data_IF_177286190414
#
_entry.id   IF_177286190414
#
_cell.length_a   1.000
_cell.length_b   1.000
_cell.length_c   1.000
_cell.angle_alpha   90.00
_cell.angle_beta   90.00
_cell.angle_gamma   90.00
#
_symmetry.space_group_name_H-M   'P 1'
#
loop_
_entity.id
_entity.type
_entity.pdbx_description
1 polymer ?
#
# COMPACT_ATOMS: atom_id res chain seq x y z
N UNK A 1 50.17 16.17 21.97
CA UNK A 1 49.34 17.00 20.13
C UNK A 1 49.23 15.58 20.00
N UNK A 2 47.74 15.34 20.51
CA UNK A 2 47.03 14.45 20.62
C UNK A 2 45.43 14.67 19.50
N UNK A 3 45.52 13.60 18.68
CA UNK A 3 44.63 12.89 17.91
C UNK A 3 43.45 13.32 17.31
N UNK A 4 43.18 13.00 16.37
CA UNK A 4 42.09 13.39 15.27
C UNK A 4 41.08 13.03 15.75
N UNK A 5 39.94 13.42 16.40
CA UNK A 5 38.44 12.40 16.26
C UNK A 5 37.58 12.81 15.09
N UNK A 6 37.83 12.06 14.54
CA UNK A 6 36.84 11.64 13.53
C UNK A 6 35.42 11.32 14.08
N UNK A 7 34.32 12.08 14.25
CA UNK A 7 33.48 11.82 14.48
C UNK A 7 32.77 10.98 13.39
N UNK A 8 32.45 9.31 13.76
CA UNK A 8 31.62 8.73 13.40
C UNK A 8 30.18 9.37 12.98
N UNK A 9 29.93 9.05 11.86
CA UNK A 9 28.26 9.31 11.22
C UNK A 9 27.77 8.29 11.82
N UNK A 10 26.69 8.02 12.63
CA UNK A 10 25.69 6.79 13.07
C UNK A 10 25.15 6.29 11.30
N UNK A 11 25.65 5.32 11.28
CA UNK A 11 25.26 3.76 10.46
C UNK A 11 23.82 3.45 10.67
N UNK A 12 23.00 4.15 10.55
CA UNK A 12 21.45 3.61 10.69
C UNK A 12 21.45 2.14 10.46
N UNK A 13 21.40 1.44 11.06
CA UNK A 13 21.23 0.13 10.95
C UNK A 13 19.79 -0.08 10.23
N UNK A 14 19.58 -0.11 8.73
CA UNK A 14 18.81 -0.31 8.48
C UNK A 14 18.11 -1.62 8.56
N UNK A 15 17.90 -2.34 9.45
CA UNK A 15 17.13 -4.00 9.90
C UNK A 15 16.40 -3.78 11.15
N UNK A 16 15.18 -4.47 10.93
CA UNK A 16 14.31 -5.07 11.49
C UNK A 16 13.13 -3.59 11.88
N UNK A 17 12.42 -3.77 10.90
CA UNK A 17 10.73 -3.27 10.64
C UNK A 17 10.52 -4.99 10.43
N UNK A 18 10.66 -5.93 11.04
CA UNK A 18 9.76 -7.42 11.04
C UNK A 18 8.35 -6.88 11.09
N UNK A 19 8.05 -6.20 9.65
CA UNK A 19 6.69 -6.27 9.41
C UNK A 19 6.45 -7.90 8.88
N UNK A 20 5.48 -7.97 8.78
CA UNK A 20 4.97 -9.66 8.26
C UNK A 20 5.07 -8.76 6.66
N UNK A 21 5.48 -9.98 5.54
CA UNK A 21 5.34 -9.34 4.47
C UNK A 21 4.02 -9.13 3.95
N UNK A 22 3.72 -8.34 2.98
CA UNK A 22 2.69 -7.43 2.45
C UNK A 22 2.46 -8.43 1.88
N UNK A 23 1.73 -8.74 1.55
CA UNK A 23 1.06 -9.93 0.17
C UNK A 23 0.48 -9.35 -0.85
N UNK A 24 1.18 -8.64 -1.66
CA UNK A 24 1.01 -7.82 -2.72
C UNK A 24 0.08 -8.64 -3.62
N UNK A 25 -0.07 -9.66 -3.71
CA UNK A 25 -0.68 -10.98 -4.65
C UNK A 25 -2.15 -10.87 -4.50
N UNK A 26 -2.49 -10.79 -2.92
CA UNK A 26 -3.60 -10.86 -2.29
C UNK A 26 -4.22 -9.66 -2.32
N UNK A 27 -3.37 -8.47 -1.96
CA UNK A 27 -3.92 -7.10 -2.10
C UNK A 27 -4.17 -6.82 -3.40
N UNK A 28 -3.24 -7.44 -4.42
CA UNK A 28 -3.62 -6.87 -6.19
C UNK A 28 -5.24 -7.56 -6.39
N UNK A 29 -5.16 -9.24 -6.04
CA UNK A 29 -6.28 -9.75 -6.46
C UNK A 29 -7.77 -9.39 -5.63
N UNK A 30 -7.53 -8.59 -4.26
CA UNK A 30 -8.89 -8.13 -3.41
C UNK A 30 -8.97 -6.61 -4.62
N UNK A 31 -8.32 -6.04 -4.89
CA UNK A 31 -8.48 -4.90 -5.83
C UNK A 31 -9.16 -5.24 -6.74
N UNK A 32 -8.59 -6.27 -7.55
CA UNK A 32 -9.17 -6.39 -8.77
C UNK A 32 -10.66 -6.41 -8.68
N UNK A 33 -10.94 -7.33 -7.76
CA UNK A 33 -12.41 -8.25 -7.08
C UNK A 33 -13.48 -6.75 -7.23
N UNK A 34 -12.79 -5.98 -6.86
CA UNK A 34 -13.44 -4.47 -6.56
C UNK A 34 -14.02 -3.96 -7.72
N UNK A 35 -13.04 -3.88 -8.64
CA UNK A 35 -13.52 -2.83 -10.15
C UNK A 35 -14.10 -3.76 -10.93
N UNK A 36 -14.17 -5.25 -10.92
CA UNK A 36 -14.82 -6.52 -11.30
C UNK A 36 -16.19 -6.81 -11.01
N UNK A 37 -16.64 -5.67 -9.75
CA UNK A 37 -18.23 -5.81 -9.29
C UNK A 37 -19.07 -5.24 -10.19
N UNK A 38 -19.54 -5.83 -11.43
CA UNK A 38 -20.64 -5.22 -12.47
C UNK A 38 -22.05 -5.26 -12.15
N UNK A 39 -22.27 -6.00 -11.06
CA UNK A 39 -23.86 -6.04 -10.52
C UNK A 39 -24.38 -5.27 -9.19
N UNK A 40 -25.25 -5.09 -8.55
CA UNK A 40 -25.11 -4.28 -7.91
C UNK A 40 -25.98 -5.71 -6.93
N UNK A 41 -25.17 -6.10 -5.46
CA UNK A 41 -25.94 -7.16 -5.14
C UNK A 41 -24.93 -8.30 -5.57
N UNK A 42 -23.87 -8.21 -5.22
CA UNK A 42 -22.84 -9.03 -4.85
C UNK A 42 -22.79 -9.39 -3.16
N UNK A 43 -22.63 -10.85 -2.77
CA UNK A 43 -23.15 -11.21 -1.55
C UNK A 43 -21.71 -11.24 -2.07
N UNK A 44 -21.26 -10.46 -0.64
CA UNK A 44 -19.83 -10.43 -0.10
C UNK A 44 -18.80 -8.85 -0.18
N UNK A 45 -20.18 -8.19 -0.78
CA UNK A 45 -19.13 -6.58 -0.77
C UNK A 45 -18.98 -6.21 0.63
N UNK A 46 -19.49 -6.10 1.98
CA UNK A 46 -19.58 -5.98 2.96
C UNK A 46 -17.97 -6.72 3.27
N UNK A 47 -17.66 -7.97 3.24
CA UNK A 47 -16.73 -8.46 3.33
C UNK A 47 -15.41 -8.33 2.91
N UNK A 48 -15.52 -7.93 1.28
CA UNK A 48 -14.68 -6.56 0.58
C UNK A 48 -14.26 -5.84 0.96
N UNK A 49 -14.90 -4.72 1.51
CA UNK A 49 -14.90 -3.44 1.75
C UNK A 49 -14.49 -3.80 2.97
N UNK A 50 -14.70 -4.69 4.04
CA UNK A 50 -13.90 -5.21 5.78
C UNK A 50 -12.14 -5.50 5.39
N UNK A 51 -12.04 -6.02 4.29
CA UNK A 51 -10.72 -6.87 3.45
C UNK A 51 -9.84 -5.52 3.24
N UNK A 52 -10.46 -4.72 2.00
CA UNK A 52 -9.83 -3.62 1.77
C UNK A 52 -9.58 -2.64 2.99
N UNK A 53 -10.32 -2.62 3.93
CA UNK A 53 -10.12 -2.03 4.96
C UNK A 53 -8.77 -1.90 5.97
N UNK A 54 -8.81 -3.76 5.86
CA UNK A 54 -7.75 -3.95 6.71
C UNK A 54 -6.11 -4.00 6.03
N UNK A 55 -6.06 -4.22 4.53
CA UNK A 55 -5.00 -3.65 3.75
C UNK A 55 -4.80 -2.35 3.69
N UNK A 56 -5.21 -1.68 3.65
CA UNK A 56 -5.08 -0.30 3.71
C UNK A 56 -4.46 -0.02 5.62
N UNK A 57 -4.67 -0.44 6.55
CA UNK A 57 -4.37 -0.54 8.08
C UNK A 57 -2.79 -1.09 7.66
N UNK A 58 -2.56 -2.12 7.12
CA UNK A 58 -1.48 -2.37 6.67
C UNK A 58 -0.52 -1.45 5.67
N UNK A 59 -1.22 -0.87 4.62
CA UNK A 59 -0.28 -0.39 3.61
C UNK A 59 0.06 1.39 3.99
N UNK A 60 -1.00 1.83 4.85
CA UNK A 60 -0.36 3.28 5.17
C UNK A 60 0.58 2.95 6.12
N UNK A 61 1.84 4.35 5.39
CA UNK A 61 3.13 4.15 6.11
C UNK A 61 2.99 5.12 7.42
N UNK A 62 3.56 4.63 8.44
CA UNK A 62 3.39 5.11 9.74
C UNK A 62 4.56 7.17 10.06
N UNK A 63 5.26 6.86 8.72
CA UNK A 63 5.92 8.05 8.70
C UNK A 63 5.39 8.61 7.09
N UNK A 64 4.74 9.90 6.99
CA UNK A 64 4.55 10.36 5.99
C UNK A 64 5.36 11.31 4.95
N UNK A 65 5.76 11.77 5.98
CA UNK A 65 7.49 12.84 5.32
C UNK A 65 8.11 12.10 4.73
N UNK A 66 8.40 11.13 4.73
CA UNK A 66 9.46 10.56 3.74
C UNK A 66 9.26 9.74 2.59
N UNK A 67 7.80 9.69 2.39
CA UNK A 67 6.90 9.32 1.40
C UNK A 67 6.55 10.08 -0.01
N UNK A 68 6.52 9.45 -1.11
CA UNK A 68 5.84 10.56 -2.44
C UNK A 68 4.98 10.90 -2.48
N UNK A 69 5.04 12.39 -3.01
CA UNK A 69 3.81 12.73 -2.42
C UNK A 69 2.66 12.25 -3.16
N UNK A 70 2.44 11.54 -4.26
CA UNK A 70 1.40 10.27 -4.58
C UNK A 70 1.06 9.64 -3.33
N UNK A 71 1.58 8.71 -2.76
CA UNK A 71 1.76 7.99 -1.36
C UNK A 71 1.04 8.53 -0.40
N UNK A 72 1.45 9.59 -0.37
CA UNK A 72 1.45 10.93 0.56
C UNK A 72 -0.19 11.14 0.98
N UNK A 73 -0.62 11.82 -0.29
CA UNK A 73 -2.10 12.09 -0.71
C UNK A 73 -3.20 10.83 -0.11
N UNK A 74 -2.62 9.78 -1.12
CA UNK A 74 -3.13 8.01 -0.82
C UNK A 74 -3.58 7.80 0.60
N UNK A 75 -2.49 7.93 1.59
CA UNK A 75 -2.82 7.63 2.99
C UNK A 75 -3.84 8.60 3.73
N UNK A 76 -3.45 10.22 3.16
CA UNK A 76 -4.62 11.16 3.79
C UNK A 76 -5.76 10.22 3.37
N UNK A 77 -5.83 10.25 2.15
CA UNK A 77 -7.51 9.83 1.61
C UNK A 77 -8.02 8.11 2.03
N UNK A 78 -6.84 7.53 2.51
CA UNK A 78 -6.86 6.32 3.20
C UNK A 78 -8.03 6.24 4.73
N UNK A 79 -7.14 7.54 5.24
CA UNK A 79 -7.42 8.04 6.67
C UNK A 79 -8.53 8.58 6.58
N UNK A 80 -8.90 9.14 5.98
CA UNK A 80 -10.50 9.50 5.72
C UNK A 80 -11.29 9.00 5.37
N UNK A 81 -11.09 7.79 3.81
CA UNK A 81 -12.04 6.77 4.06
C UNK A 81 -12.60 5.96 4.82
N UNK A 82 -11.60 5.35 6.21
CA UNK A 82 -11.15 4.62 6.90
C UNK A 82 -12.39 5.32 8.30
N UNK A 83 -12.38 6.61 8.28
CA UNK A 83 -13.41 7.40 9.12
C UNK A 83 -14.84 7.27 8.18
N UNK A 84 -14.92 6.85 7.47
CA UNK A 84 -16.88 7.39 6.54
C UNK A 84 -17.30 6.30 7.48
N UNK A 85 -18.81 6.48 7.70
CA UNK A 85 -19.72 5.73 8.03
C UNK A 85 -19.91 4.39 6.93
N UNK A 86 -20.44 3.56 7.05
CA UNK A 86 -21.05 2.22 6.08
C UNK A 86 -22.54 2.55 5.96
N UNK A 87 -22.08 3.15 4.72
CA UNK A 87 -23.73 3.35 3.75
C UNK A 87 -24.03 2.72 2.65
N UNK A 88 -24.81 1.57 2.83
CA UNK A 88 -25.26 0.46 1.74
C UNK A 88 -24.97 1.28 0.31
N UNK A 89 -25.99 2.31 0.70
CA UNK A 89 -26.04 2.77 -1.19
C UNK A 89 -24.68 3.38 -1.93
N UNK A 90 -23.82 3.87 -1.02
CA UNK A 90 -22.51 3.94 -1.66
C UNK A 90 -21.41 2.95 -1.63
N UNK A 91 -21.74 1.69 -1.01
CA UNK A 91 -20.64 1.08 -0.51
C UNK A 91 -20.22 0.19 -2.21
N UNK A 92 -20.32 -0.18 -3.38
CA UNK A 92 -19.64 -0.02 -4.33
C UNK A 92 -18.41 0.57 -4.75
N UNK A 93 -19.17 2.51 -4.29
CA UNK A 93 -18.28 3.70 -5.14
C UNK A 93 -17.42 3.57 -3.71
N UNK A 94 -17.42 2.90 -2.81
CA UNK A 94 -16.78 3.01 -1.48
C UNK A 94 -15.54 1.69 -1.83
N UNK A 95 -16.06 0.58 -1.72
CA UNK A 95 -14.89 -0.56 -2.38
C UNK A 95 -14.19 0.09 -3.66
N UNK A 96 -14.36 0.33 -4.31
CA UNK A 96 -13.74 0.93 -5.75
C UNK A 96 -12.68 2.05 -5.11
N UNK A 97 -13.09 3.10 -4.28
CA UNK A 97 -12.39 4.31 -3.79
C UNK A 97 -11.14 3.72 -2.73
N UNK A 98 -11.77 2.66 -1.87
CA UNK A 98 -10.64 2.13 -0.95
C UNK A 98 -9.89 1.00 -2.22
N UNK A 99 -9.78 0.12 -3.17
CA UNK A 99 -9.32 -0.61 -3.77
C UNK A 99 -7.92 0.70 -4.80
N UNK A 100 -8.65 1.85 -5.64
CA UNK A 100 -7.58 3.03 -5.92
C UNK A 100 -6.70 3.07 -4.37
N UNK A 101 -6.93 3.36 -3.42
CA UNK A 101 -5.85 3.67 -2.37
C UNK A 101 -5.00 2.91 -2.41
N UNK A 102 -5.60 1.50 -2.08
CA UNK A 102 -4.86 0.40 -1.58
C UNK A 102 -3.64 0.03 -2.88
N UNK A 103 -4.02 0.14 -3.97
CA UNK A 103 -3.28 0.12 -5.34
C UNK A 103 -1.65 1.37 -5.21
N UNK A 104 -2.50 2.25 -5.12
CA UNK A 104 -1.24 3.53 -5.04
C UNK A 104 -0.24 3.44 -3.87
N UNK A 105 -0.91 2.95 -2.79
CA UNK A 105 0.04 2.50 -1.42
C UNK A 105 0.81 1.26 -1.28
N UNK A 106 0.21 0.13 -2.99
CA UNK A 106 0.93 -0.80 -2.36
C UNK A 106 2.36 -0.60 -3.61
N UNK A 107 2.34 0.15 -4.71
CA UNK A 107 3.48 0.62 -5.47
C UNK A 107 4.54 0.53 -5.39
N UNK A 108 4.73 0.88 -3.91
CA UNK A 108 6.24 0.87 -3.17
C UNK A 108 6.68 -0.61 -2.71
N UNK A 109 5.70 -1.43 -2.69
CA UNK A 109 5.73 -2.79 -2.07
C UNK A 109 6.29 -3.72 -3.24
N UNK A 110 5.59 -3.37 -4.68
CA UNK A 110 5.78 -4.06 -5.73
C UNK A 110 7.59 -4.58 -5.72
N UNK A 111 8.13 -5.57 -6.19
CA UNK A 111 9.00 -6.35 -6.22
C UNK A 111 9.94 -5.35 -7.76
N UNK A 112 10.96 -4.61 -7.70
CA UNK A 112 11.78 -4.19 -9.07
C UNK A 112 11.22 -5.01 -9.77
N UNK A 113 11.10 -4.88 -11.62
CA UNK A 113 10.92 -5.70 -12.12
C UNK A 113 12.08 -6.08 -13.13
N UNK A 114 12.19 -7.74 -12.49
CA UNK A 114 13.89 -8.13 -12.60
C UNK A 114 14.20 -7.20 -14.68
N UNK A 115 15.79 -7.32 -14.28
CA UNK A 115 15.97 -6.77 -15.71
C UNK A 115 15.55 -7.88 -16.76
N UNK A 116 14.96 -7.20 -17.74
CA UNK A 116 14.92 -8.31 -18.69
C UNK A 116 16.74 -8.93 -18.98
N UNK A 117 16.99 -10.10 -18.82
CA UNK A 117 18.30 -10.23 -19.15
C UNK A 117 17.64 -10.71 -21.52
N UNK A 118 18.15 -8.78 -21.98
CA UNK A 118 18.45 -9.28 -22.89
C UNK A 118 19.75 -9.42 -23.26
N UNK A 119 20.22 -11.09 -23.24
CA UNK A 119 21.30 -11.45 -23.62
C UNK A 119 22.44 -10.51 -24.60
N UNK A 120 23.49 -10.40 -24.48
CA UNK A 120 24.83 -10.51 -25.37
C UNK A 120 24.55 -11.40 -26.50
N UNK A 121 24.28 -10.95 -27.50
CA UNK A 121 24.54 -11.68 -28.71
C UNK A 121 24.68 -10.86 -30.05
N UNK A 122 26.40 -10.67 -29.86
CA UNK A 122 27.08 -9.25 -31.17
C UNK A 122 28.74 -9.83 -30.73
#
# INVERSE_FOLDING_TARGET
MNEVAASSVPEVTAEKADALPIDVATIDATCARAFGLQRATAPGLPDLTRALRGHLELLIPPDLAGQAPLTQAAARDATKLLKLPDNAGTARTRARALAQVCLILLEPHRPPAAPSDEETHG
#
